data_IF_078001837713
#
_entry.id   IF_078001837713
#
_cell.length_a   1.000
_cell.length_b   1.000
_cell.length_c   1.000
_cell.angle_alpha   90.00
_cell.angle_beta   90.00
_cell.angle_gamma   90.00
#
_symmetry.space_group_name_H-M   'P 1'
#
loop_
_entity.id
_entity.type
_entity.pdbx_description
1 polymer ?
#
# COMPACT_ATOMS: atom_id res chain seq x y z
N UNK A 1 -8.05 8.46 7.71
CA UNK A 1 -7.81 7.21 7.19
C UNK A 1 -9.26 7.34 6.05
N UNK A 2 -8.54 7.43 5.07
CA UNK A 2 -9.77 7.14 4.06
C UNK A 2 -9.24 5.72 2.61
N UNK A 3 -8.44 4.94 2.93
CA UNK A 3 -8.02 3.80 1.84
C UNK A 3 -7.65 3.01 2.46
N UNK A 4 -8.42 1.90 2.51
CA UNK A 4 -7.20 0.52 2.58
C UNK A 4 -6.62 -0.40 1.60
N UNK A 5 -5.83 -1.11 1.79
CA UNK A 5 -5.15 -1.63 1.18
C UNK A 5 -5.46 -3.59 1.53
N UNK A 6 -5.71 -4.27 0.88
CA UNK A 6 -5.44 -5.60 1.15
C UNK A 6 -4.39 -6.14 0.28
N UNK A 7 -3.42 -6.61 0.52
CA UNK A 7 -2.46 -7.00 -0.10
C UNK A 7 -1.90 -8.45 0.12
N UNK A 8 -1.95 -9.75 -0.32
CA UNK A 8 -1.25 -10.87 -0.06
C UNK A 8 0.12 -10.86 -0.88
N UNK A 9 0.74 -11.39 -0.60
CA UNK A 9 2.38 -11.44 -0.85
C UNK A 9 3.01 -13.04 -0.81
N UNK A 10 3.91 -13.15 -1.27
CA UNK A 10 5.23 -14.49 -1.23
C UNK A 10 6.13 -13.80 -0.46
N UNK A 11 6.93 -13.00 0.30
CA UNK A 11 7.64 -12.13 0.98
C UNK A 11 7.42 -12.62 2.00
N UNK A 12 8.15 -12.04 3.11
CA UNK A 12 7.86 -11.72 4.45
C UNK A 12 6.50 -10.50 4.91
N UNK A 13 5.96 -10.18 5.78
CA UNK A 13 5.14 -9.34 5.97
C UNK A 13 6.62 -8.28 6.42
N UNK A 14 8.05 -8.64 6.96
CA UNK A 14 8.35 -7.42 7.18
C UNK A 14 9.24 -7.03 5.97
N UNK A 15 9.71 -7.43 4.56
CA UNK A 15 10.11 -7.08 3.66
C UNK A 15 8.96 -6.41 3.19
N UNK A 16 7.98 -6.82 3.09
CA UNK A 16 6.61 -6.18 2.54
C UNK A 16 6.28 -4.61 3.04
N UNK A 17 6.29 -4.92 4.55
CA UNK A 17 6.43 -3.41 4.77
C UNK A 17 7.76 -2.44 4.52
N UNK A 18 8.64 -2.85 4.68
CA UNK A 18 10.25 -1.85 4.51
C UNK A 18 9.86 -1.52 2.63
N UNK A 19 9.53 -2.15 2.31
CA UNK A 19 9.72 -2.11 0.76
C UNK A 19 8.12 -0.68 0.43
N UNK A 20 7.32 -0.97 0.52
CA UNK A 20 6.30 -0.56 1.21
C UNK A 20 6.19 1.10 1.72
N UNK A 21 7.10 0.95 2.58
CA UNK A 21 7.09 1.85 3.23
C UNK A 21 8.04 3.07 2.37
N UNK A 22 8.79 2.57 1.70
CA UNK A 22 9.82 3.44 0.90
C UNK A 22 8.98 3.65 -0.51
N UNK A 23 8.17 3.10 -1.05
CA UNK A 23 7.35 3.83 -1.53
C UNK A 23 6.58 4.14 -1.80
N UNK A 24 6.21 4.67 -0.66
CA UNK A 24 5.16 5.96 0.43
C UNK A 24 5.72 6.84 0.43
N UNK A 25 6.76 6.65 1.07
CA UNK A 25 7.85 7.96 1.54
C UNK A 25 8.71 8.50 0.05
N UNK A 26 8.42 7.78 -1.03
CA UNK A 26 9.16 8.06 -2.06
C UNK A 26 7.84 9.13 -2.84
N UNK A 27 6.74 9.02 -2.23
CA UNK A 27 5.29 9.54 -3.13
C UNK A 27 5.30 11.10 -2.45
N UNK A 28 5.67 11.03 -0.87
CA UNK A 28 5.70 12.46 -0.55
C UNK A 28 4.39 12.79 0.39
N UNK A 29 4.08 13.04 1.71
CA UNK A 29 2.99 13.69 2.20
C UNK A 29 2.10 14.67 1.75
N UNK A 30 2.49 14.54 0.47
CA UNK A 30 1.37 15.49 -0.43
C UNK A 30 0.05 14.74 -0.73
N UNK A 31 0.64 13.07 -1.42
CA UNK A 31 0.17 11.96 -1.82
C UNK A 31 -0.89 11.27 -0.52
N UNK A 32 0.53 10.67 0.58
CA UNK A 32 0.15 10.30 1.33
C UNK A 32 0.53 10.83 2.71
N UNK A 33 -0.30 11.11 4.04
CA UNK A 33 -0.34 12.16 4.64
C UNK A 33 0.21 10.90 6.12
N UNK A 34 -0.74 10.07 6.22
CA UNK A 34 -0.57 9.38 7.20
C UNK A 34 -0.48 7.56 6.83
N UNK A 35 -0.12 6.71 7.62
CA UNK A 35 -0.31 5.37 7.45
C UNK A 35 0.06 4.82 8.20
N UNK A 36 -0.66 3.31 8.27
CA UNK A 36 -0.50 2.21 9.29
C UNK A 36 -0.34 0.81 8.85
N UNK A 37 0.44 0.04 9.14
CA UNK A 37 0.49 -1.56 8.44
C UNK A 37 0.00 -2.24 9.90
N UNK A 38 -1.13 -3.19 9.09
CA UNK A 38 -1.38 -4.12 10.49
C UNK A 38 -1.27 -5.10 9.92
N UNK A 39 -0.44 -6.50 10.42
CA UNK A 39 -0.10 -8.04 9.89
C UNK A 39 -1.03 -8.71 10.08
N UNK A 40 -1.57 -9.00 8.91
CA UNK A 40 -3.40 -10.05 8.83
C UNK A 40 -2.66 -11.23 8.95
N UNK A 41 -1.36 -11.68 8.75
CA UNK A 41 -1.08 -13.08 8.27
C UNK A 41 0.29 -12.99 7.89
N UNK A 42 1.35 -13.89 7.66
CA UNK A 42 2.49 -14.28 7.81
C UNK A 42 2.77 -13.38 6.14
N UNK A 43 1.45 -13.77 5.13
CA UNK A 43 1.91 -13.35 3.96
C UNK A 43 0.42 -12.32 3.51
N UNK A 44 0.02 -11.43 4.50
CA UNK A 44 -1.15 -10.53 4.41
C UNK A 44 -1.00 -9.08 5.00
N UNK A 45 -1.28 -8.78 4.72
CA UNK A 45 -1.05 -7.10 5.42
C UNK A 45 -2.55 -6.17 5.04
N UNK A 46 -2.77 -5.36 5.95
CA UNK A 46 -3.90 -4.19 5.87
C UNK A 46 -2.96 -2.94 5.67
N UNK A 47 -2.82 -2.42 4.91
CA UNK A 47 -2.23 -0.76 5.10
C UNK A 47 -3.44 0.22 4.70
N UNK A 48 -3.58 1.10 6.02
CA UNK A 48 -4.42 2.03 6.03
C UNK A 48 -3.50 3.47 5.78
N UNK A 49 -4.20 3.83 5.16
CA UNK A 49 -3.67 5.37 4.44
C UNK A 49 -4.65 6.05 4.60
N UNK A 50 -3.91 7.90 4.10
CA UNK A 50 -5.11 8.91 4.49
C UNK A 50 -4.28 9.53 2.93
N UNK A 51 -4.61 9.25 2.10
CA UNK A 51 -4.26 9.92 0.55
C UNK A 51 -5.04 11.09 -0.05
N UNK A 52 -4.40 12.13 0.33
CA UNK A 52 -4.50 13.37 -0.30
C UNK A 52 -4.48 13.52 -2.24
N UNK A 53 -3.44 13.03 -2.73
CA UNK A 53 -3.77 12.74 -4.34
C UNK A 53 -4.18 11.45 -4.29
N UNK A 54 -5.58 10.69 -4.67
CA UNK A 54 -5.31 9.24 -5.81
C UNK A 54 -4.88 9.03 -6.52
N UNK A 55 -5.12 10.11 -7.71
CA UNK A 55 -4.57 9.70 -8.80
C UNK A 55 -2.71 9.64 -9.30
N UNK A 56 -1.92 10.50 -7.86
CA UNK A 56 -0.57 10.12 -7.79
C UNK A 56 -0.63 8.76 -7.30
N UNK A 57 -1.47 8.24 -6.46
CA UNK A 57 -1.44 6.89 -5.96
C UNK A 57 -1.36 6.01 -7.02
N UNK A 58 -2.92 5.65 -7.39
CA UNK A 58 -2.79 4.99 -8.57
C UNK A 58 -1.97 4.76 -10.01
N UNK A 59 -1.25 6.18 -10.39
CA UNK A 59 -0.22 6.51 -11.24
C UNK A 59 1.20 5.78 -10.63
N UNK A 60 1.63 5.42 -9.21
CA UNK A 60 2.25 4.98 -8.48
C UNK A 60 1.97 3.43 -8.52
N UNK A 61 1.53 2.85 -8.38
CA UNK A 61 0.87 1.59 -8.05
C UNK A 61 0.36 0.73 -9.40
N UNK A 62 0.57 1.65 -10.36
CA UNK A 62 0.74 0.87 -12.23
C UNK A 62 1.65 1.45 -12.82
N UNK A 63 3.25 2.10 -11.78
CA UNK A 63 4.04 1.97 -12.78
C UNK A 63 4.91 0.48 -13.21
N UNK A 64 5.81 0.55 -13.88
CA UNK A 64 6.37 -0.27 -14.10
C UNK A 64 7.34 -0.70 -12.97
N UNK A 65 8.16 0.00 -12.63
CA UNK A 65 8.73 -0.58 -10.98
C UNK A 65 7.92 -1.30 -10.00
N UNK A 66 6.47 -0.82 -9.93
CA UNK A 66 5.43 -1.09 -8.97
C UNK A 66 4.74 -2.79 -9.70
N UNK A 67 5.08 -2.33 -10.65
CA UNK A 67 4.40 -3.85 -11.45
C UNK A 67 5.38 -4.66 -11.65
N UNK A 68 6.84 -4.59 -11.61
CA UNK A 68 8.04 -5.43 -11.45
C UNK A 68 7.99 -6.12 -10.04
N UNK A 69 7.83 -5.29 -9.16
CA UNK A 69 8.04 -5.86 -7.57
C UNK A 69 6.99 -6.52 -7.29
N UNK A 70 5.54 -6.49 -7.85
CA UNK A 70 4.24 -7.18 -7.32
C UNK A 70 4.56 -8.63 -7.81
N UNK A 71 5.44 -8.77 -9.44
CA UNK A 71 5.07 -9.85 -10.45
C UNK A 71 6.77 -10.76 -9.16
N UNK A 72 7.52 -10.09 -8.88
CA UNK A 72 8.50 -10.23 -8.14
C UNK A 72 7.93 -11.20 -6.73
N UNK A 73 7.11 -10.83 -6.22
CA UNK A 73 6.89 -10.84 -4.60
C UNK A 73 5.23 -11.32 -4.78
N UNK A 74 4.90 -12.14 -6.18
CA UNK A 74 3.71 -12.45 -6.30
C UNK A 74 2.26 -11.56 -5.66
N UNK A 75 2.43 -10.09 -5.67
CA UNK A 75 1.77 -9.26 -4.72
C UNK A 75 0.69 -9.05 -5.61
N UNK A 76 -0.33 -8.94 -4.40
CA UNK A 76 -2.06 -8.80 -5.18
C UNK A 76 -2.90 -8.00 -4.22
N UNK A 77 -2.91 -6.81 -5.04
CA UNK A 77 -3.77 -5.59 -3.72
C UNK A 77 -5.24 -5.63 -4.18
N UNK A 78 -5.70 -5.29 -3.29
CA UNK A 78 -7.18 -4.91 -2.99
C UNK A 78 -7.51 -3.94 -2.52
N UNK A 79 -7.80 -2.24 -3.54
CA UNK A 79 -7.84 -1.26 -2.77
C UNK A 79 -9.63 -0.80 -2.28
N UNK A 80 -9.72 -0.22 -1.45
CA UNK A 80 -10.77 0.02 -0.85
C UNK A 80 -11.03 1.18 -0.39
N UNK A 81 -11.97 2.19 -0.45
CA UNK A 81 -12.82 3.59 0.02
C UNK A 81 -12.94 3.27 1.47
N UNK A 82 -12.85 3.99 2.49
CA UNK A 82 -13.43 4.33 3.72
C UNK A 82 -13.60 5.24 4.01
N UNK A 83 -14.80 5.13 5.14
CA UNK A 83 -15.29 6.57 5.57
C UNK A 83 -15.76 6.22 7.21
N UNK A 84 -15.60 7.67 7.79
CA UNK A 84 -15.56 7.63 9.32
C UNK A 84 -17.56 7.92 9.68
N UNK A 85 -17.61 6.67 10.06
CA UNK A 85 -19.36 6.65 10.33
C UNK A 85 -19.64 7.98 10.97
N UNK A 86 -18.88 8.04 12.33
CA UNK A 86 -19.09 8.65 13.77
C UNK A 86 -18.03 9.22 14.17
#
# INVERSE_FOLDING_TARGET
MNTLIISTFSCTFEEFKTDVSGFITAMGQEVVSEYEFVQAGEHKSHLLMNVLDMEALESEMTSDAAKEWDKKNNCKDTVYAIELIK
#
